data_IF_753717642718
#
_entry.id   IF_753717642718
#
_cell.length_a   1.000
_cell.length_b   1.000
_cell.length_c   1.000
_cell.angle_alpha   90.00
_cell.angle_beta   90.00
_cell.angle_gamma   90.00
#
_symmetry.space_group_name_H-M   'P 1'
#
loop_
_entity.id
_entity.type
_entity.pdbx_description
1 polymer ?
#
# COMPACT_ATOMS: atom_id res chain seq x y z
N UNK A 1 -20.99 15.09 4.79
CA UNK A 1 -20.76 15.92 4.08
C UNK A 1 -19.42 16.07 3.30
N UNK A 2 -18.56 15.87 3.85
CA UNK A 2 -17.04 15.72 4.26
C UNK A 2 -16.21 15.03 3.20
N UNK A 3 -16.65 13.87 3.63
CA UNK A 3 -15.91 12.65 2.94
C UNK A 3 -15.10 13.13 1.33
N UNK A 4 -16.26 13.21 0.50
CA UNK A 4 -16.60 13.05 -0.83
C UNK A 4 -16.01 14.43 -1.60
N UNK A 5 -15.73 15.49 -0.45
CA UNK A 5 -15.24 17.17 -1.39
C UNK A 5 -13.34 17.01 -1.21
N UNK A 6 -12.58 16.04 -0.14
CA UNK A 6 -11.54 16.04 -0.18
C UNK A 6 -10.91 14.68 -1.23
N UNK A 7 -12.02 13.80 -1.36
CA UNK A 7 -11.69 12.78 -2.27
C UNK A 7 -11.56 12.77 -3.60
N UNK A 8 -12.69 14.14 -4.23
CA UNK A 8 -12.78 15.15 -5.69
C UNK A 8 -11.53 15.76 -6.04
N UNK A 9 -10.74 16.66 -4.94
CA UNK A 9 -9.60 17.33 -4.69
C UNK A 9 -8.61 16.49 -4.97
N UNK A 10 -8.23 15.23 -4.11
CA UNK A 10 -7.57 14.68 -4.31
C UNK A 10 -7.12 13.81 -5.67
N UNK A 11 -7.66 13.32 -6.38
CA UNK A 11 -8.35 12.84 -7.59
C UNK A 11 -7.74 14.02 -8.60
N UNK A 12 -7.52 15.11 -8.35
CA UNK A 12 -6.68 15.94 -9.29
C UNK A 12 -5.70 16.22 -9.34
N UNK A 13 -4.89 15.72 -7.76
CA UNK A 13 -3.44 15.73 -7.63
C UNK A 13 -2.36 14.31 -7.77
N UNK A 14 -3.51 13.09 -6.98
CA UNK A 14 -3.14 11.86 -7.35
C UNK A 14 -3.48 11.03 -8.55
N UNK A 15 -2.46 10.00 -9.63
CA UNK A 15 -2.96 9.46 -10.30
C UNK A 15 -4.08 8.19 -9.74
N UNK A 16 -4.60 7.78 -11.06
CA UNK A 16 -6.37 7.21 -10.57
C UNK A 16 -5.98 5.89 -9.76
N UNK A 17 -4.51 5.18 -10.00
CA UNK A 17 -4.14 3.99 -9.32
C UNK A 17 -3.91 4.28 -7.94
N UNK A 18 -3.79 5.37 -7.07
CA UNK A 18 -3.86 5.29 -5.87
C UNK A 18 -5.24 5.50 -5.27
N UNK A 19 -5.90 5.15 -6.23
CA UNK A 19 -7.47 5.32 -5.64
C UNK A 19 -8.24 3.88 -5.84
N UNK A 20 -7.30 2.88 -6.25
CA UNK A 20 -7.16 1.03 -6.17
C UNK A 20 -7.54 1.00 -4.55
N UNK A 21 -8.53 -0.35 -4.56
CA UNK A 21 -8.62 -0.57 -3.67
C UNK A 21 -7.75 -2.35 -3.04
N UNK A 22 -7.18 -2.42 -1.98
CA UNK A 22 -6.39 -3.72 -1.75
C UNK A 22 -7.14 -4.27 -0.31
N UNK A 23 -7.42 -5.71 0.31
CA UNK A 23 -8.21 -6.30 0.76
C UNK A 23 -7.22 -6.08 2.06
N UNK A 24 -7.38 -5.60 3.18
CA UNK A 24 -6.88 -5.19 3.98
C UNK A 24 -7.44 -6.12 5.41
N UNK A 25 -7.18 -6.80 6.38
CA UNK A 25 -8.27 -7.60 6.93
C UNK A 25 -9.58 -7.69 6.69
N UNK A 26 -9.65 -8.40 5.30
CA UNK A 26 -10.89 -8.73 4.50
C UNK A 26 -11.78 -7.45 4.32
N UNK A 27 -11.48 -6.39 4.79
CA UNK A 27 -11.93 -4.94 4.17
C UNK A 27 -11.34 -4.14 2.81
N UNK A 28 -11.91 -3.65 2.19
CA UNK A 28 -11.55 -2.90 0.96
C UNK A 28 -10.93 -1.79 1.52
N UNK A 29 -9.69 -1.41 1.58
CA UNK A 29 -8.66 -0.33 2.13
C UNK A 29 -8.37 0.28 0.74
N UNK A 30 -8.41 2.03 0.52
CA UNK A 30 -8.03 2.62 -0.27
C UNK A 30 -6.29 2.95 -0.30
N UNK A 31 -5.38 2.85 -1.48
CA UNK A 31 -4.16 2.53 -1.62
C UNK A 31 -3.70 4.28 -0.81
N UNK A 32 -4.18 5.21 -1.23
CA UNK A 32 -3.83 6.72 -0.37
C UNK A 32 -4.30 6.57 0.81
N UNK A 33 -5.26 6.50 1.96
CA UNK A 33 -5.51 6.24 3.18
C UNK A 33 -4.84 5.16 3.29
N UNK A 34 -3.53 4.05 3.18
CA UNK A 34 -2.68 3.79 3.57
C UNK A 34 -1.39 4.55 3.69
N UNK A 35 -1.04 5.04 2.40
CA UNK A 35 -0.01 5.92 2.22
C UNK A 35 -0.04 7.32 2.69
N UNK A 36 -1.31 8.13 2.65
CA UNK A 36 -1.11 9.39 3.37
C UNK A 36 -1.49 9.38 4.58
N UNK A 37 -1.95 8.73 5.27
CA UNK A 37 -3.11 8.53 6.08
C UNK A 37 -2.31 7.69 7.54
N UNK A 38 -0.53 7.53 6.79
CA UNK A 38 -0.21 6.42 7.54
C UNK A 38 -0.91 5.43 8.62
N UNK A 39 -1.94 4.97 8.25
CA UNK A 39 -2.84 4.00 8.86
C UNK A 39 -2.28 2.68 9.73
N UNK A 40 -1.24 2.35 9.33
CA UNK A 40 -0.64 1.13 9.23
C UNK A 40 1.09 1.69 10.32
N UNK A 41 1.30 2.84 10.13
CA UNK A 41 2.73 3.45 10.83
C UNK A 41 2.59 2.64 12.37
N UNK A 42 3.96 2.31 12.93
CA UNK A 42 3.57 1.92 14.26
C UNK A 42 3.64 0.25 14.22
N UNK A 43 3.15 -0.74 13.37
CA UNK A 43 2.33 -1.54 13.23
C UNK A 43 3.54 -2.67 13.58
N UNK A 44 3.60 -4.15 14.18
CA UNK A 44 4.33 -4.83 13.93
C UNK A 44 4.45 -5.50 13.15
N UNK A 45 6.10 -6.64 12.42
CA UNK A 45 5.76 -7.36 11.10
C UNK A 45 5.01 -8.41 11.32
N UNK A 46 4.76 -8.85 12.17
CA UNK A 46 3.51 -9.89 12.37
C UNK A 46 2.31 -9.20 12.47
N UNK A 47 1.81 -8.43 12.64
CA UNK A 47 -0.16 -7.31 12.55
C UNK A 47 0.63 -7.07 10.93
N UNK A 48 1.64 -7.06 10.59
CA UNK A 48 1.27 -6.76 8.78
C UNK A 48 1.24 -7.80 8.53
N UNK A 49 2.06 -9.18 8.48
CA UNK A 49 1.11 -10.59 7.74
C UNK A 49 0.35 -10.76 8.23
N UNK A 50 -0.77 -10.44 9.05
CA UNK A 50 -2.28 -10.82 9.59
C UNK A 50 -3.10 -9.99 8.49
N UNK A 51 -2.75 -8.57 8.80
CA UNK A 51 -3.55 -7.59 8.20
C UNK A 51 -3.41 -7.72 5.98
N UNK A 52 -2.35 -8.25 5.90
CA UNK A 52 -2.22 -8.66 4.45
C UNK A 52 -2.27 -9.88 3.33
N UNK A 53 -2.98 -10.70 4.42
CA UNK A 53 -2.46 -12.14 4.11
C UNK A 53 -1.05 -12.71 3.90
N UNK A 54 -0.21 -13.63 4.44
CA UNK A 54 1.07 -13.52 4.36
C UNK A 54 1.53 -14.09 2.88
N UNK A 55 0.92 -14.83 1.99
CA UNK A 55 1.14 -15.13 0.61
C UNK A 55 1.20 -14.04 -0.43
N UNK A 56 0.62 -12.97 -0.18
CA UNK A 56 0.52 -11.25 -0.69
C UNK A 56 2.01 -10.74 -0.73
N UNK A 57 2.76 -10.79 0.17
CA UNK A 57 4.08 -10.41 0.72
C UNK A 57 5.57 -11.27 0.01
N UNK A 58 5.92 -10.06 -0.26
CA UNK A 58 7.62 -11.07 -1.04
C UNK A 58 8.32 -10.20 -0.01
N UNK A 59 9.25 -10.60 1.47
CA UNK A 59 9.66 -10.46 1.96
C UNK A 59 11.36 -10.05 1.07
N UNK A 60 11.98 -9.01 0.54
CA UNK A 60 12.45 -8.19 0.09
C UNK A 60 13.84 -8.85 0.79
N UNK A 61 14.03 -8.08 2.15
CA UNK A 61 15.13 -7.89 3.02
C UNK A 61 14.12 -8.04 4.72
N UNK A 62 14.70 -7.93 5.67
CA UNK A 62 14.28 -8.23 7.22
C UNK A 62 13.83 -6.84 7.36
N UNK A 63 14.01 -5.97 7.01
CA UNK A 63 13.75 -4.27 7.23
C UNK A 63 12.78 -4.03 6.03
N UNK A 64 12.34 -4.81 5.17
CA UNK A 64 12.05 -4.05 3.53
C UNK A 64 11.03 -5.30 3.09
N UNK A 65 9.74 -4.91 3.19
CA UNK A 65 8.79 -6.15 2.57
C UNK A 65 8.18 -5.27 1.42
N UNK A 66 7.38 -6.06 0.16
CA UNK A 66 6.95 -5.69 -0.90
C UNK A 66 5.75 -6.51 -1.39
N UNK A 67 4.57 -5.72 -0.89
CA UNK A 67 3.04 -6.42 -1.37
C UNK A 67 2.51 -5.90 -2.70
N UNK A 68 2.70 -7.46 -3.58
CA UNK A 68 1.98 -6.97 -5.08
C UNK A 68 0.85 -6.46 -4.55
N UNK A 69 0.19 -4.86 -5.58
CA UNK A 69 -0.90 -4.34 -5.43
C UNK A 69 -1.82 -5.54 -6.73
N UNK A 70 -1.21 -5.21 -8.30
CA UNK A 70 -1.77 -4.68 -9.17
C UNK A 70 -0.71 -4.98 -10.56
N UNK A 71 -1.33 -5.18 -11.58
CA UNK A 71 -0.69 -5.14 -12.67
C UNK A 71 -1.28 -4.17 -14.09
N UNK A 72 -0.77 -3.02 -14.30
CA UNK A 72 -1.59 -2.32 -15.03
C UNK A 72 -0.97 -1.36 -16.25
N UNK A 73 -1.54 -1.55 -17.62
CA UNK A 73 -0.64 -0.43 -18.60
C UNK A 73 1.28 -0.88 -18.69
N UNK A 74 1.23 -2.33 -18.49
CA UNK A 74 2.49 -2.75 -18.52
C UNK A 74 3.46 -2.21 -17.19
N UNK A 75 2.37 -1.73 -16.37
CA UNK A 75 3.81 -1.77 -14.69
C UNK A 75 3.46 -2.51 -13.51
N UNK A 76 3.76 -3.20 -13.16
CA UNK A 76 3.68 -3.93 -11.92
C UNK A 76 3.72 -2.78 -10.50
N UNK A 77 2.58 -2.99 -10.31
CA UNK A 77 2.20 -1.86 -8.76
C UNK A 77 2.31 -2.26 -7.78
N UNK A 78 3.43 -1.97 -6.29
CA UNK A 78 3.57 -2.49 -5.30
C UNK A 78 3.80 -1.49 -3.91
N UNK A 79 3.34 -2.16 -2.72
CA UNK A 79 3.52 -1.20 -1.68
C UNK A 79 5.16 -2.01 -1.02
N UNK A 80 5.61 -0.84 -1.02
CA UNK A 80 6.99 -0.83 -0.01
C UNK A 80 7.12 -0.70 1.06
N UNK A 81 7.18 -1.59 1.90
CA UNK A 81 7.22 -1.47 3.61
C UNK A 81 8.21 -1.83 4.37
N UNK A 82 8.75 -0.26 5.04
CA UNK A 82 9.93 -0.43 5.39
C UNK A 82 9.81 -0.32 7.32
N UNK A 83 10.73 -0.61 7.72
CA UNK A 83 10.37 -1.65 9.25
C UNK A 83 11.75 -0.93 10.13
N UNK A 84 11.55 -0.65 11.31
CA UNK A 84 12.42 -0.30 12.20
C UNK A 84 12.10 -0.62 13.43
N UNK A 85 13.08 -2.00 13.94
CA UNK A 85 13.41 -1.98 15.56
C UNK A 85 11.67 -2.85 15.23
N UNK A 86 11.37 -4.06 14.57
CA UNK A 86 10.00 -4.32 14.05
C UNK A 86 8.83 -3.71 13.99
N UNK A 87 8.52 -2.45 13.97
CA UNK A 87 7.89 -1.98 13.78
C UNK A 87 7.75 -1.28 12.55
N UNK A 88 6.68 -0.82 11.60
CA UNK A 88 6.16 -0.62 10.60
C UNK A 88 6.62 1.47 10.64
N UNK A 89 7.51 1.61 9.95
CA UNK A 89 8.18 2.98 10.06
C UNK A 89 7.21 4.04 8.43
N UNK A 90 7.21 3.18 7.86
CA UNK A 90 6.54 3.83 5.96
C UNK A 90 6.35 2.67 5.29
N UNK A 91 5.45 3.82 4.58
CA UNK A 91 5.01 3.16 3.02
C UNK A 91 4.88 3.55 2.38
N UNK A 92 5.64 3.19 1.03
CA UNK A 92 6.07 4.03 0.09
C UNK A 92 5.02 2.95 -1.36
N UNK A 93 4.46 3.57 -2.52
CA UNK A 93 3.88 3.30 -3.13
C UNK A 93 4.53 3.47 -4.73
N UNK A 94 5.03 2.37 -4.98
CA UNK A 94 5.86 2.06 -6.38
C UNK A 94 5.40 1.36 -7.80
N UNK A 95 5.86 1.71 -8.48
CA UNK A 95 5.72 0.86 -10.07
C UNK A 95 6.78 0.96 -10.89
N UNK A 96 6.73 -0.73 -11.64
CA UNK A 96 8.09 -1.05 -12.30
C UNK A 96 7.38 -0.99 -13.57
N UNK A 97 8.19 -0.63 -14.28
CA UNK A 97 7.96 -0.64 -16.07
C UNK A 97 8.15 -2.04 -16.21
N UNK A 98 6.94 -2.71 -16.59
CA UNK A 98 7.73 -4.73 -17.38
C UNK A 98 7.75 -4.49 -18.51
N UNK A 99 9.32 -4.39 -18.76
CA UNK A 99 9.50 -4.65 -20.02
C UNK A 99 8.66 -5.65 -21.28
N UNK A 100 8.47 -5.46 -22.21
CA UNK A 100 7.83 -6.45 -23.37
C UNK A 100 8.77 -7.18 -23.79
#
# INVERSE_FOLDING_TARGET
MIINFLIKYLRAFLPKEYFWQIPIDGKPVYIYDIIINNQLEGRSKSDIIKLFEKNSISFVSENRWKYFVNTHKKKEYVLIMHFKNDSLSKINYKYKKLSS
#
